data_IF_558498521275
#
_entry.id   IF_558498521275
#
_cell.length_a   1.000
_cell.length_b   1.000
_cell.length_c   1.000
_cell.angle_alpha   90.00
_cell.angle_beta   90.00
_cell.angle_gamma   90.00
#
_symmetry.space_group_name_H-M   'P 1'
#
loop_
_entity.id
_entity.type
_entity.pdbx_description
1 polymer ?
#
# COMPACT_ATOMS: atom_id res chain seq x y z
N UNK A 1 -2.68 -24.21 -13.18
CA UNK A 1 -1.47 -23.54 -12.11
C UNK A 1 -1.42 -23.20 -10.92
N UNK A 2 -1.04 -23.65 -10.23
CA UNK A 2 -1.05 -23.51 -8.50
C UNK A 2 -0.82 -21.62 -8.59
N UNK A 3 -1.62 -21.51 -7.45
CA UNK A 3 -1.53 -20.25 -6.95
C UNK A 3 0.19 -20.04 -6.61
N UNK A 4 1.07 -18.84 -6.85
CA UNK A 4 2.05 -18.44 -6.50
C UNK A 4 2.08 -18.44 -4.90
N UNK A 5 2.49 -19.30 -3.87
CA UNK A 5 2.84 -19.71 -2.78
C UNK A 5 3.11 -18.16 -2.30
N UNK A 6 2.19 -17.59 -1.22
CA UNK A 6 2.70 -16.73 -0.34
C UNK A 6 3.98 -16.42 -0.25
N UNK A 7 4.98 -15.57 -1.50
CA UNK A 7 6.32 -15.76 -0.74
C UNK A 7 6.44 -14.70 0.29
N UNK A 8 6.54 -15.35 1.14
CA UNK A 8 6.72 -14.54 2.72
C UNK A 8 7.87 -13.08 2.45
N UNK A 9 7.81 -12.25 2.94
CA UNK A 9 8.91 -11.07 2.54
C UNK A 9 10.14 -11.96 3.29
N UNK A 10 11.12 -11.55 2.82
CA UNK A 10 12.41 -11.58 3.65
C UNK A 10 12.62 -10.47 4.74
N UNK A 11 13.91 -11.08 5.08
CA UNK A 11 13.86 -9.55 6.36
C UNK A 11 14.19 -8.30 5.85
N UNK A 12 15.01 -8.21 5.02
CA UNK A 12 15.09 -7.03 4.12
C UNK A 12 14.25 -6.47 3.61
N UNK A 13 13.32 -7.38 2.68
CA UNK A 13 11.83 -6.96 2.42
C UNK A 13 10.60 -6.55 3.51
N UNK A 14 10.70 -7.45 4.58
CA UNK A 14 10.12 -6.70 5.80
C UNK A 14 10.66 -5.30 6.07
N UNK A 15 11.74 -5.31 6.48
CA UNK A 15 12.54 -3.65 6.60
C UNK A 15 11.49 -2.64 5.85
N UNK A 16 12.05 -3.13 4.45
CA UNK A 16 11.43 -2.67 2.90
C UNK A 16 10.10 -1.88 3.70
N UNK A 17 9.47 -2.70 3.50
CA UNK A 17 7.92 -2.53 3.86
C UNK A 17 7.64 -1.66 5.37
N UNK A 18 8.40 -1.64 5.92
CA UNK A 18 8.13 -1.07 7.83
C UNK A 18 8.23 0.44 7.00
N UNK A 19 9.48 0.77 6.31
CA UNK A 19 10.09 2.13 5.89
C UNK A 19 8.61 2.72 5.10
N UNK A 20 8.19 1.72 3.94
CA UNK A 20 7.40 2.02 3.24
C UNK A 20 5.64 2.67 4.08
N UNK A 21 5.20 2.01 5.37
CA UNK A 21 4.60 2.13 5.70
C UNK A 21 4.64 3.50 6.82
N UNK A 22 5.61 3.78 7.02
CA UNK A 22 5.97 4.99 7.56
C UNK A 22 5.82 6.08 6.97
N UNK A 23 6.36 6.16 5.76
CA UNK A 23 6.46 7.39 4.93
C UNK A 23 5.16 6.93 4.06
N UNK A 24 4.52 6.45 4.23
CA UNK A 24 2.80 6.43 3.89
C UNK A 24 1.91 7.15 4.86
N UNK A 25 2.39 6.39 5.69
CA UNK A 25 1.64 7.14 7.47
C UNK A 25 1.97 9.07 7.63
N UNK A 26 3.58 9.26 7.23
CA UNK A 26 3.65 10.42 6.95
C UNK A 26 2.57 11.55 6.02
N UNK A 27 2.73 10.82 4.76
CA UNK A 27 1.86 11.24 3.51
C UNK A 27 0.81 11.51 4.01
N UNK A 28 0.06 10.51 4.85
CA UNK A 28 -1.61 10.45 4.65
C UNK A 28 -1.56 11.75 6.19
N UNK A 29 -0.62 11.66 7.12
CA UNK A 29 -0.90 12.31 8.13
C UNK A 29 -0.75 14.69 7.31
N UNK A 30 0.30 14.51 6.42
CA UNK A 30 0.29 15.24 5.96
C UNK A 30 -0.79 16.05 5.28
N UNK A 31 -1.60 14.90 4.44
CA UNK A 31 -2.64 15.30 2.68
C UNK A 31 -3.58 14.05 3.52
N UNK A 32 -4.53 14.52 4.54
CA UNK A 32 -5.28 13.48 5.09
C UNK A 32 -6.73 13.41 4.34
N UNK A 33 -6.96 14.39 3.50
CA UNK A 33 -8.20 14.56 2.79
C UNK A 33 -8.10 13.62 0.83
N UNK A 34 -6.69 13.28 0.76
CA UNK A 34 -6.74 12.74 -0.41
C UNK A 34 -6.52 11.17 -0.18
N UNK A 35 -6.76 10.85 0.71
CA UNK A 35 -7.00 9.38 1.22
C UNK A 35 -8.39 8.95 1.77
N UNK A 36 -8.20 7.35 2.27
CA UNK A 36 -9.24 6.75 2.43
C UNK A 36 -8.81 6.20 4.01
N UNK A 37 -9.28 6.90 5.63
CA UNK A 37 -9.10 5.81 6.14
C UNK A 37 -9.05 4.47 6.11
N UNK A 38 -9.66 3.81 5.22
CA UNK A 38 -9.86 2.46 5.53
C UNK A 38 -8.31 1.94 4.44
N UNK A 39 -7.91 2.82 3.89
CA UNK A 39 -6.58 2.66 2.82
C UNK A 39 -5.67 2.56 3.91
N UNK A 40 -5.45 3.60 4.89
CA UNK A 40 -4.50 3.71 5.65
C UNK A 40 -4.67 2.31 6.61
N UNK A 41 -5.67 1.92 7.17
CA UNK A 41 -6.10 0.41 8.31
C UNK A 41 -5.30 -0.49 7.43
N UNK A 42 -5.41 -0.80 5.96
CA UNK A 42 -4.73 -1.58 5.58
C UNK A 42 -3.35 -1.57 4.73
N UNK A 43 -2.92 -0.70 5.10
CA UNK A 43 -1.23 -0.40 4.91
C UNK A 43 -0.79 -0.41 5.81
N UNK A 44 -1.05 -0.43 7.18
CA UNK A 44 -0.83 -0.80 8.19
C UNK A 44 -0.82 -2.07 8.97
N UNK A 45 -1.83 -2.74 8.55
CA UNK A 45 -2.04 -4.36 8.76
C UNK A 45 -1.85 -4.98 7.85
N UNK A 46 -1.52 -5.13 7.17
CA UNK A 46 -1.77 -6.16 5.55
C UNK A 46 -0.51 -5.90 4.87
N UNK A 47 0.56 -6.60 5.17
CA UNK A 47 2.07 -7.04 5.08
C UNK A 47 2.10 -7.18 3.08
N UNK A 48 0.86 -8.03 2.92
CA UNK A 48 0.54 -7.99 1.29
C UNK A 48 0.10 -6.85 0.22
N UNK A 49 -0.55 -5.38 1.31
CA UNK A 49 -1.16 -4.60 0.09
C UNK A 49 0.08 -3.83 0.09
N UNK A 50 1.00 -3.53 0.83
CA UNK A 50 2.63 -3.01 0.69
C UNK A 50 3.55 -3.99 -0.12
N UNK A 51 3.98 -4.62 0.25
CA UNK A 51 4.28 -5.74 -0.48
C UNK A 51 5.06 -5.99 -1.84
N UNK A 52 3.57 -6.13 -2.35
CA UNK A 52 2.79 -6.08 -3.80
C UNK A 52 3.47 -4.78 -4.68
N UNK A 53 3.78 -3.76 -4.20
CA UNK A 53 4.44 -2.39 -4.67
C UNK A 53 5.78 -2.35 -4.65
N UNK A 54 6.47 -3.25 -3.46
CA UNK A 54 7.95 -3.04 -3.53
C UNK A 54 8.86 -4.33 -4.46
N UNK A 55 7.38 -5.41 -4.90
CA UNK A 55 7.38 -6.48 -5.92
C UNK A 55 7.98 -5.72 -7.09
N UNK A 56 6.52 -4.70 -7.62
CA UNK A 56 6.10 -4.41 -8.49
C UNK A 56 7.41 -2.93 -8.71
N UNK A 57 8.14 -2.80 -7.70
CA UNK A 57 9.11 -1.49 -8.37
C UNK A 57 10.74 -2.41 -7.81
N UNK A 58 10.47 -3.87 -7.81
CA UNK A 58 11.82 -4.56 -8.21
C UNK A 58 13.26 -3.90 -6.58
N UNK A 59 12.12 -4.19 -5.85
CA UNK A 59 12.70 -3.82 -4.43
C UNK A 59 12.99 -2.48 -4.29
N UNK A 60 12.86 -1.86 -4.86
CA UNK A 60 12.91 -0.53 -4.62
C UNK A 60 11.96 0.33 -3.38
N UNK A 61 12.54 0.71 -2.37
CA UNK A 61 11.49 1.19 -1.06
C UNK A 61 10.70 2.47 -1.84
N UNK A 62 11.56 3.43 -2.37
CA UNK A 62 11.25 4.96 -3.03
C UNK A 62 10.36 4.78 -4.05
N UNK A 63 10.42 3.92 -5.24
CA UNK A 63 9.61 3.70 -6.21
C UNK A 63 8.29 2.96 -5.45
N UNK A 64 8.44 1.79 -4.86
CA UNK A 64 7.27 1.15 -4.03
C UNK A 64 6.13 1.88 -3.61
N UNK A 65 6.86 2.94 -2.76
CA UNK A 65 6.50 4.01 -1.56
C UNK A 65 5.35 4.93 -2.79
N UNK A 66 6.15 5.58 -3.86
CA UNK A 66 5.36 5.97 -4.81
C UNK A 66 4.36 5.27 -5.77
N UNK A 67 4.31 4.20 -5.68
CA UNK A 67 3.47 3.76 -6.70
C UNK A 67 2.18 3.46 -5.75
N UNK A 68 2.16 3.22 -4.14
CA UNK A 68 1.59 2.38 -3.19
C UNK A 68 0.84 3.75 -3.21
N UNK A 69 1.13 5.16 -3.00
CA UNK A 69 0.57 6.19 -2.58
C UNK A 69 -0.09 6.98 -3.65
N UNK A 70 0.07 6.61 -5.16
CA UNK A 70 -0.36 7.08 -6.15
C UNK A 70 -1.99 6.66 -6.34
N UNK A 71 -1.44 4.84 -5.65
CA UNK A 71 -2.60 4.13 -6.27
C UNK A 71 -3.96 4.22 -5.21
N UNK A 72 -3.52 4.80 -3.52
CA UNK A 72 -4.06 5.34 -2.70
C UNK A 72 -5.03 6.68 -3.04
N UNK A 73 -4.64 7.75 -3.72
CA UNK A 73 -4.78 9.09 -4.14
C UNK A 73 -5.80 8.55 -5.24
N UNK A 74 -5.66 7.35 -6.29
CA UNK A 74 -6.45 7.09 -6.98
C UNK A 74 -7.74 6.62 -6.85
N UNK A 75 -8.00 5.71 -5.88
CA UNK A 75 -9.04 5.02 -5.05
C UNK A 75 -9.88 6.26 -4.12
N UNK A 76 -9.09 7.29 -3.81
CA UNK A 76 -10.23 7.85 -3.37
C UNK A 76 -10.77 9.24 -4.42
N UNK A 77 -9.90 9.75 -5.53
CA UNK A 77 -10.36 10.22 -6.90
C UNK A 77 -11.42 9.47 -7.22
N UNK A 78 -11.67 8.59 -7.50
CA UNK A 78 -12.85 7.36 -7.77
C UNK A 78 -13.92 6.80 -7.28
N UNK A 79 -13.54 7.09 -5.98
CA UNK A 79 -15.33 6.87 -5.21
C UNK A 79 -15.04 5.44 -4.97
N UNK A 80 -14.06 4.64 -4.81
CA UNK A 80 -13.34 3.16 -4.82
C UNK A 80 -14.29 2.48 -3.71
N UNK A 81 -14.52 3.01 -2.65
CA UNK A 81 -14.51 2.28 -1.69
C UNK A 81 -16.47 2.55 -1.60
N UNK A 82 -16.85 3.57 -1.54
CA UNK A 82 -18.45 3.94 -1.83
C UNK A 82 -18.74 3.22 -2.44
N UNK A 83 -18.16 3.00 -4.13
CA UNK A 83 -18.77 1.75 -4.91
C UNK A 83 -18.99 0.16 -4.45
N UNK A 84 -18.24 0.04 -3.13
CA UNK A 84 -18.21 -1.65 -2.54
C UNK A 84 -19.09 -1.12 -1.56
N UNK A 85 -19.80 -0.45 -1.39
CA UNK A 85 -21.10 -0.03 -0.41
C UNK A 85 -22.22 -0.37 -0.57
N UNK A 86 -22.21 -0.43 -1.55
CA UNK A 86 -23.55 -0.78 -2.50
C UNK A 86 -24.50 -1.91 -2.25
N UNK A 87 -23.94 -3.25 -1.88
CA UNK A 87 -24.36 -4.22 -1.67
C UNK A 87 -24.70 -4.86 -0.44
#
# INVERSE_FOLDING_TARGET
MPAPSLIEPTDDEKQAIIEMRDGFQTEFNTNPDLYYRKDMELVMNNDWNVHRFLLAADGDTGAGLTRLTNAMKWRKHWAVWEMCEQD
#
